data_IF_256384851460
#
_entry.id   IF_256384851460
#
_cell.length_a   1.000
_cell.length_b   1.000
_cell.length_c   1.000
_cell.angle_alpha   90.00
_cell.angle_beta   90.00
_cell.angle_gamma   90.00
#
_symmetry.space_group_name_H-M   'P 1'
#
loop_
_entity.id
_entity.type
_entity.pdbx_description
1 polymer ?
#
# COMPACT_ATOMS: atom_id res chain seq x y z
N UNK A 1 -21.02 30.59 11.86
CA UNK A 1 -20.96 29.20 13.27
C UNK A 1 -20.00 29.47 13.21
N UNK A 2 -19.63 29.60 14.83
CA UNK A 2 -18.06 29.22 14.81
C UNK A 2 -18.19 28.39 16.29
N UNK A 3 -17.56 27.45 16.61
CA UNK A 3 -17.38 26.52 17.86
C UNK A 3 -15.79 26.80 18.37
N UNK A 4 -15.43 27.02 19.25
CA UNK A 4 -14.35 26.85 19.89
C UNK A 4 -14.53 26.25 20.93
N UNK A 5 -13.16 25.27 21.17
CA UNK A 5 -13.16 24.07 22.34
C UNK A 5 -11.54 24.40 22.49
N UNK A 6 -11.21 25.18 23.90
CA UNK A 6 -9.64 25.21 24.26
C UNK A 6 -9.66 24.36 25.77
N UNK A 7 -8.91 24.09 25.96
CA UNK A 7 -8.12 23.47 27.09
C UNK A 7 -9.02 23.08 27.66
N UNK A 8 -9.77 21.87 27.06
CA UNK A 8 -10.74 20.97 27.55
C UNK A 8 -10.25 19.11 27.44
N UNK A 9 -10.39 18.47 28.11
CA UNK A 9 -10.40 16.95 28.22
C UNK A 9 -11.78 16.44 28.57
N UNK A 10 -11.87 14.94 27.28
CA UNK A 10 -12.84 13.93 27.24
C UNK A 10 -12.01 13.02 27.22
N UNK A 11 -12.83 12.28 28.41
CA UNK A 11 -12.06 11.31 28.85
C UNK A 11 -13.26 9.73 28.92
N UNK A 12 -12.51 8.47 28.33
CA UNK A 12 -13.84 7.50 28.85
C UNK A 12 -14.93 7.31 28.54
N UNK A 13 -15.01 8.22 27.27
CA UNK A 13 -16.72 7.94 26.49
C UNK A 13 -16.84 7.48 25.55
N UNK A 14 -17.72 6.42 26.09
CA UNK A 14 -18.06 5.60 25.38
C UNK A 14 -19.70 5.97 24.27
N UNK A 15 -19.43 5.53 22.70
CA UNK A 15 -21.12 5.71 22.36
C UNK A 15 -21.43 4.28 22.04
N UNK A 16 -22.33 4.05 22.52
CA UNK A 16 -23.01 2.79 22.17
C UNK A 16 -24.29 2.64 21.29
N UNK A 17 -24.70 3.66 20.96
CA UNK A 17 -25.95 3.61 20.20
C UNK A 17 -25.30 3.69 18.64
N UNK A 18 -26.81 4.22 17.33
CA UNK A 18 -26.41 4.10 16.02
C UNK A 18 -26.04 5.82 15.82
N UNK A 19 -25.44 6.55 17.06
CA UNK A 19 -24.25 7.63 16.92
C UNK A 19 -23.03 7.63 16.03
N UNK A 20 -22.67 8.46 15.72
CA UNK A 20 -21.23 8.66 15.05
C UNK A 20 -20.47 9.40 15.76
N UNK A 21 -19.22 9.36 16.35
CA UNK A 21 -18.48 10.58 17.55
C UNK A 21 -19.09 10.28 18.46
N UNK A 22 -17.72 9.76 19.34
CA UNK A 22 -18.06 9.62 20.67
C UNK A 22 -18.30 11.04 21.67
N UNK A 23 -17.94 11.97 20.96
CA UNK A 23 -17.38 13.00 21.31
C UNK A 23 -18.33 14.58 21.21
N UNK A 24 -17.65 14.51 19.27
CA UNK A 24 -18.05 15.79 18.90
C UNK A 24 -18.92 14.96 17.05
N UNK A 25 -20.01 15.23 17.32
CA UNK A 25 -20.83 14.98 15.46
C UNK A 25 -21.03 16.35 15.27
N UNK A 26 -20.27 16.66 14.16
CA UNK A 26 -20.29 18.15 13.51
C UNK A 26 -20.55 18.25 11.95
N UNK A 27 -21.57 18.86 11.39
CA UNK A 27 -22.11 19.55 10.11
C UNK A 27 -21.72 21.04 10.02
N UNK A 28 -20.54 21.08 8.99
CA UNK A 28 -20.13 22.15 8.87
C UNK A 28 -20.27 22.73 7.55
N UNK A 29 -21.17 23.51 7.26
CA UNK A 29 -21.65 24.20 6.10
C UNK A 29 -20.88 25.33 5.90
N UNK A 30 -20.99 25.89 4.90
CA UNK A 30 -20.39 27.29 4.36
C UNK A 30 -20.26 28.66 5.54
N UNK A 31 -19.34 28.78 6.15
CA UNK A 31 -18.96 29.64 7.28
C UNK A 31 -19.31 29.37 8.33
N UNK A 32 -18.98 28.20 8.33
CA UNK A 32 -18.91 27.17 9.70
C UNK A 32 -17.33 26.87 10.02
N UNK A 33 -17.00 27.34 11.44
CA UNK A 33 -16.13 26.67 11.93
C UNK A 33 -16.00 25.93 13.34
N UNK A 34 -15.15 24.77 13.07
CA UNK A 34 -14.79 24.24 14.49
C UNK A 34 -13.38 24.06 14.85
N UNK A 35 -13.34 24.86 15.61
CA UNK A 35 -11.87 24.93 16.49
C UNK A 35 -11.58 24.12 17.35
N UNK A 36 -10.70 23.55 17.73
CA UNK A 36 -10.17 22.73 18.73
C UNK A 36 -8.79 23.13 19.43
N UNK A 37 -8.15 23.69 19.87
CA UNK A 37 -6.95 24.50 20.44
C UNK A 37 -6.62 24.16 22.33
N UNK A 38 -5.21 24.63 22.36
CA UNK A 38 -4.88 25.16 23.33
C UNK A 38 -4.86 23.81 24.53
N UNK A 39 -3.70 23.17 23.70
CA UNK A 39 -4.20 21.39 24.88
C UNK A 39 -5.00 20.22 25.22
N UNK A 40 -6.32 21.12 24.29
CA UNK A 40 -7.51 20.15 24.36
C UNK A 40 -7.30 18.47 24.07
N UNK A 41 -7.79 17.41 24.45
CA UNK A 41 -7.51 15.96 24.81
C UNK A 41 -8.57 15.45 24.71
N UNK A 42 -8.76 14.24 24.00
CA UNK A 42 -9.53 12.78 23.79
C UNK A 42 -8.90 11.57 24.43
N UNK A 43 -9.43 11.29 25.22
CA UNK A 43 -8.68 10.32 25.82
C UNK A 43 -9.97 8.97 25.52
N UNK A 44 -9.53 7.91 25.60
CA UNK A 44 -9.88 6.52 25.41
C UNK A 44 -11.67 7.20 25.19
N UNK A 45 -12.05 7.60 23.95
CA UNK A 45 -13.20 8.18 22.97
C UNK A 45 -13.49 6.69 22.06
N UNK A 46 -14.63 6.38 22.77
CA UNK A 46 -14.87 4.92 21.63
C UNK A 46 -16.35 4.93 20.96
N UNK A 47 -16.46 4.88 19.74
CA UNK A 47 -17.79 5.01 18.82
C UNK A 47 -17.90 3.52 18.48
N UNK A 48 -19.46 3.42 18.50
CA UNK A 48 -19.68 1.47 17.71
C UNK A 48 -19.89 2.40 15.99
N UNK A 49 -20.21 3.24 15.56
CA UNK A 49 -19.78 3.60 14.27
C UNK A 49 -18.75 4.85 13.79
N UNK A 50 -18.63 5.48 13.30
CA UNK A 50 -17.02 6.44 12.80
C UNK A 50 -16.94 7.20 13.58
N UNK A 51 -15.62 7.66 13.76
CA UNK A 51 -15.07 9.00 14.17
C UNK A 51 -15.44 8.28 15.94
N UNK A 52 -14.04 8.03 16.70
CA UNK A 52 -14.08 7.66 18.32
C UNK A 52 -14.05 8.91 18.91
N UNK A 53 -13.36 10.02 18.54
CA UNK A 53 -13.64 11.09 19.39
C UNK A 53 -14.66 12.13 18.73
N UNK A 54 -14.26 12.20 17.43
CA UNK A 54 -14.74 13.41 16.42
C UNK A 54 -15.36 12.76 14.52
N UNK A 55 -16.78 12.77 14.78
CA UNK A 55 -17.05 12.38 13.61
C UNK A 55 -16.91 13.89 12.70
N UNK A 56 -17.15 14.34 11.33
CA UNK A 56 -17.49 15.44 10.71
C UNK A 56 -18.07 15.14 9.31
N UNK A 57 -19.02 15.99 8.98
CA UNK A 57 -19.37 15.98 7.66
C UNK A 57 -18.85 17.73 7.09
N UNK A 58 -17.89 17.89 5.81
CA UNK A 58 -17.89 19.42 5.51
C UNK A 58 -18.50 19.61 4.20
N UNK A 59 -19.20 20.20 3.97
CA UNK A 59 -20.06 21.20 3.14
C UNK A 59 -19.88 22.40 3.05
N UNK A 60 -18.57 23.51 3.22
CA UNK A 60 -18.27 24.55 2.96
C UNK A 60 -17.90 25.60 4.01
N UNK A 61 -17.36 24.86 5.18
CA UNK A 61 -17.08 24.60 6.41
C UNK A 61 -15.48 24.60 6.81
N UNK A 62 -15.03 24.93 7.72
CA UNK A 62 -13.29 24.48 8.60
C UNK A 62 -13.31 23.92 9.88
N UNK A 63 -12.28 22.93 10.01
CA UNK A 63 -11.88 22.42 11.05
C UNK A 63 -10.38 22.77 10.91
N UNK A 64 -10.16 23.49 12.76
CA UNK A 64 -8.61 23.81 12.53
C UNK A 64 -8.43 22.93 14.14
N UNK A 65 -7.22 21.95 14.12
CA UNK A 65 -7.12 21.23 15.08
C UNK A 65 -5.60 21.88 15.11
N UNK A 66 -4.95 22.20 16.42
CA UNK A 66 -3.95 22.73 16.96
C UNK A 66 -3.44 22.52 18.08
N UNK A 67 -2.44 21.97 18.82
CA UNK A 67 -1.75 21.03 20.12
C UNK A 67 -3.15 20.87 20.73
N UNK A 68 -3.67 19.54 19.93
CA UNK A 68 -4.30 18.59 20.71
C UNK A 68 -3.87 17.38 21.04
N UNK A 69 -4.16 16.40 22.10
CA UNK A 69 -3.87 15.34 22.03
C UNK A 69 -4.81 14.00 22.07
N UNK A 70 -4.94 13.47 21.11
CA UNK A 70 -5.93 12.05 20.65
C UNK A 70 -5.43 10.73 21.44
N UNK A 71 -5.32 10.24 22.11
CA UNK A 71 -4.75 9.11 22.62
C UNK A 71 -5.76 7.69 22.87
N UNK A 72 -5.45 6.73 22.29
CA UNK A 72 -6.98 5.39 22.85
C UNK A 72 -7.89 5.29 22.45
N UNK A 73 -8.49 6.92 21.25
CA UNK A 73 -9.93 6.36 21.00
C UNK A 73 -9.63 5.31 19.80
N UNK A 74 -11.42 5.13 19.61
CA UNK A 74 -11.48 3.35 18.84
C UNK A 74 -13.07 3.96 18.06
N UNK A 75 -12.57 3.44 16.80
CA UNK A 75 -14.10 3.71 16.09
C UNK A 75 -14.05 2.48 15.14
N UNK A 76 -15.07 2.13 13.96
CA UNK A 76 -14.65 1.49 12.72
C UNK A 76 -14.14 1.93 11.89
N UNK A 77 -14.45 3.33 11.38
CA UNK A 77 -13.37 3.84 10.82
C UNK A 77 -12.88 5.53 11.55
N UNK A 78 -12.06 5.72 11.36
CA UNK A 78 -11.34 6.97 11.96
C UNK A 78 -11.09 6.94 13.55
N UNK A 79 -10.01 6.06 14.11
CA UNK A 79 -10.24 5.32 15.06
C UNK A 79 -10.30 6.68 16.11
N UNK A 80 -9.69 7.75 15.88
CA UNK A 80 -10.26 8.62 16.22
C UNK A 80 -10.89 9.76 15.49
N UNK A 81 -10.58 10.02 14.60
CA UNK A 81 -11.51 11.73 13.66
C UNK A 81 -11.69 10.94 11.90
N UNK A 82 -12.72 10.97 12.42
CA UNK A 82 -13.59 10.49 10.74
C UNK A 82 -14.14 11.91 10.01
N UNK A 83 -14.02 12.45 9.03
CA UNK A 83 -14.28 13.63 8.16
C UNK A 83 -14.61 13.23 6.79
N UNK A 84 -16.40 13.35 6.29
CA UNK A 84 -16.37 13.46 5.37
C UNK A 84 -16.76 14.84 4.61
N UNK A 85 -16.00 14.97 3.31
CA UNK A 85 -15.90 16.17 2.99
C UNK A 85 -16.70 16.36 1.41
N UNK A 86 -17.30 17.28 1.28
CA UNK A 86 -17.77 17.84 -0.06
C UNK A 86 -16.28 18.93 -0.92
N UNK A 87 -15.55 18.05 -1.59
CA UNK A 87 -14.58 18.52 -2.23
C UNK A 87 -15.08 19.91 -3.65
N UNK A 88 -16.17 19.75 -3.56
CA UNK A 88 -16.68 20.91 -4.96
C UNK A 88 -16.69 22.29 -4.28
N UNK A 89 -16.69 22.08 -2.66
CA UNK A 89 -17.23 23.27 -1.93
C UNK A 89 -16.22 23.64 -1.63
N UNK A 90 -15.82 25.54 -0.67
CA UNK A 90 -14.46 25.36 -0.16
C UNK A 90 -14.59 24.89 1.01
N UNK A 91 -13.59 24.43 1.61
CA UNK A 91 -13.61 23.89 2.80
C UNK A 91 -12.20 23.39 3.19
N UNK A 92 -11.64 24.20 5.02
CA UNK A 92 -10.42 23.48 5.11
C UNK A 92 -10.66 22.06 6.31
N UNK A 93 -9.12 21.46 6.18
CA UNK A 93 -9.55 21.24 7.46
C UNK A 93 -7.78 20.89 7.59
N UNK A 94 -7.46 21.12 8.59
CA UNK A 94 -5.98 21.69 8.84
C UNK A 94 -5.85 20.85 10.32
N UNK A 95 -4.47 20.34 10.11
CA UNK A 95 -3.98 19.97 11.52
C UNK A 95 -2.51 20.53 11.95
N UNK A 96 -1.97 21.15 13.02
CA UNK A 96 -0.97 22.31 12.97
C UNK A 96 0.01 21.50 14.16
N UNK A 97 -0.45 21.49 15.15
CA UNK A 97 0.87 20.58 16.11
C UNK A 97 -0.18 19.67 17.41
N UNK A 98 -0.75 18.54 16.51
CA UNK A 98 -1.36 17.44 17.15
C UNK A 98 -0.67 16.00 17.26
N UNK A 99 -1.49 15.62 17.86
CA UNK A 99 -0.55 14.17 18.72
C UNK A 99 -1.37 12.92 18.81
N UNK A 100 -1.68 12.11 17.71
CA UNK A 100 -2.66 11.03 17.90
C UNK A 100 -1.86 9.62 17.77
N UNK A 101 -2.20 8.65 18.85
CA UNK A 101 -1.27 7.43 19.08
C UNK A 101 -2.59 6.12 20.36
N UNK A 102 -2.27 5.42 20.17
CA UNK A 102 -2.47 4.24 20.38
C UNK A 102 -4.03 3.82 19.91
N UNK A 103 -4.39 5.14 18.29
CA UNK A 103 -5.69 4.66 18.50
C UNK A 103 -6.11 3.51 17.62
N UNK A 104 -7.37 2.99 17.36
CA UNK A 104 -8.07 1.97 16.88
C UNK A 104 -8.39 1.89 15.84
N UNK A 105 -9.41 1.54 14.38
CA UNK A 105 -9.72 1.23 13.45
C UNK A 105 -10.19 -0.42 13.46
N UNK A 106 -11.57 -0.88 14.21
CA UNK A 106 -11.67 -2.04 14.22
C UNK A 106 -12.84 -2.02 13.39
N UNK A 107 -12.41 -3.82 12.79
CA UNK A 107 -13.55 -4.33 11.81
C UNK A 107 -14.86 -3.95 12.12
N UNK A 108 -16.18 -3.84 11.90
CA UNK A 108 -17.70 -3.97 12.31
C UNK A 108 -18.53 -4.77 11.53
N UNK A 109 -17.98 -6.15 11.98
CA UNK A 109 -19.04 -7.22 11.43
C UNK A 109 -20.82 -7.27 11.55
N UNK A 110 -20.84 -6.48 11.74
CA UNK A 110 -22.52 -6.20 11.86
C UNK A 110 -23.02 -4.86 10.64
N UNK A 111 -21.94 -4.41 9.97
CA UNK A 111 -21.96 -3.49 9.24
C UNK A 111 -22.44 -4.00 7.97
N UNK A 112 -23.43 -4.75 7.58
CA UNK A 112 -23.72 -5.62 6.15
C UNK A 112 -23.52 -4.71 4.81
N UNK A 113 -22.84 -3.53 4.64
CA UNK A 113 -22.99 -2.84 3.45
C UNK A 113 -21.76 -1.81 3.20
N UNK A 114 -21.29 -2.00 4.60
CA UNK A 114 -19.92 -1.05 4.48
C UNK A 114 -18.74 -1.56 5.13
N UNK A 115 -17.32 -1.68 4.29
CA UNK A 115 -16.30 -1.65 4.66
C UNK A 115 -15.72 -1.02 5.68
N UNK A 116 -15.13 -1.76 7.07
CA UNK A 116 -14.81 -0.66 7.96
C UNK A 116 -13.48 -1.22 8.76
N UNK A 117 -12.84 -0.84 9.42
CA UNK A 117 -11.48 -1.07 9.92
C UNK A 117 -10.55 -0.22 9.54
N UNK A 118 -10.78 1.16 8.96
CA UNK A 118 -9.86 1.77 7.98
C UNK A 118 -9.18 3.12 9.18
N UNK A 119 -8.24 3.61 9.12
CA UNK A 119 -7.57 5.02 9.19
C UNK A 119 -7.84 4.75 11.00
N UNK A 120 -7.16 4.62 12.16
CA UNK A 120 -7.38 4.47 12.88
C UNK A 120 -7.06 6.02 13.55
N UNK A 121 -6.18 6.59 13.14
CA UNK A 121 -5.89 8.22 13.81
C UNK A 121 -7.07 8.62 12.83
N UNK A 122 -6.80 8.94 11.78
CA UNK A 122 -7.97 9.65 10.76
C UNK A 122 -8.47 8.83 9.81
N UNK A 123 -9.68 8.95 9.19
CA UNK A 123 -10.56 8.71 7.80
C UNK A 123 -10.70 9.46 7.27
N UNK A 124 -10.16 10.49 6.10
CA UNK A 124 -10.76 11.26 5.26
C UNK A 124 -11.35 10.51 4.28
N UNK A 125 -12.47 10.88 3.64
CA UNK A 125 -13.64 10.78 2.62
C UNK A 125 -14.17 11.81 2.02
N UNK A 126 -14.29 11.86 1.00
CA UNK A 126 -15.43 12.83 0.19
C UNK A 126 -15.52 12.30 -1.10
N UNK A 127 -16.65 13.46 -1.90
CA UNK A 127 -16.86 13.58 -2.97
C UNK A 127 -16.76 14.63 -3.63
N UNK A 128 -16.64 14.63 -5.08
CA UNK A 128 -16.00 15.47 -6.02
C UNK A 128 -14.67 15.89 -5.97
N UNK A 129 -14.17 16.28 -6.91
CA UNK A 129 -12.49 16.62 -7.27
C UNK A 129 -12.32 17.90 -6.15
N UNK A 130 -11.00 17.56 -5.78
CA UNK A 130 -10.21 18.41 -4.81
C UNK A 130 -9.34 19.36 -5.52
N UNK A 131 -9.44 20.44 -5.09
CA UNK A 131 -8.24 21.58 -6.12
C UNK A 131 -7.15 21.44 -5.28
N UNK A 132 -6.13 21.06 -5.81
CA UNK A 132 -5.08 20.78 -5.24
C UNK A 132 -4.46 22.21 -4.58
N UNK A 133 -4.78 23.03 -5.57
CA UNK A 133 -4.11 24.99 -5.23
C UNK A 133 -4.41 25.34 -4.53
N UNK A 134 -5.46 24.41 -3.93
CA UNK A 134 -6.36 25.71 -1.93
C UNK A 134 -5.97 25.44 -1.10
N UNK A 135 -4.88 24.71 -0.95
CA UNK A 135 -4.05 23.65 0.52
C UNK A 135 -5.06 23.72 1.65
N UNK A 136 -6.73 23.34 1.16
CA UNK A 136 -7.57 22.91 1.97
C UNK A 136 -7.71 22.25 3.27
N UNK A 137 -7.15 21.21 2.26
CA UNK A 137 -6.27 19.84 3.23
C UNK A 137 -4.97 20.28 3.74
N UNK A 138 -4.21 20.21 4.72
CA UNK A 138 -3.29 20.07 5.34
C UNK A 138 -2.77 18.94 6.73
N UNK A 139 -2.45 18.09 7.05
CA UNK A 139 -2.33 17.28 7.79
C UNK A 139 -1.10 17.22 8.07
N UNK A 140 0.16 18.55 7.73
CA UNK A 140 1.56 18.35 8.13
C UNK A 140 1.80 18.42 9.57
N UNK A 141 1.16 19.16 10.36
CA UNK A 141 0.97 18.99 11.77
C UNK A 141 0.69 17.56 12.40
N UNK A 142 0.61 17.02 11.91
CA UNK A 142 0.17 16.01 12.88
C UNK A 142 1.27 14.84 13.05
N UNK A 143 1.21 14.48 14.84
CA UNK A 143 2.16 14.00 14.80
C UNK A 143 1.64 12.32 15.12
N UNK A 144 2.21 11.04 14.80
CA UNK A 144 1.49 9.64 15.54
C UNK A 144 2.57 8.71 15.80
N UNK A 145 2.01 7.86 16.43
CA UNK A 145 2.81 6.99 17.31
C UNK A 145 1.32 5.39 17.52
N UNK A 146 1.99 4.34 17.32
CA UNK A 146 1.63 3.12 17.83
C UNK A 146 -0.23 2.82 17.76
N UNK A 147 -0.42 3.60 16.35
CA UNK A 147 -1.79 3.36 15.62
C UNK A 147 -2.14 2.00 15.52
N UNK A 148 -3.27 1.76 15.14
CA UNK A 148 -3.50 0.34 14.56
C UNK A 148 -5.11 0.39 13.98
N UNK A 149 -4.84 -0.08 12.68
CA UNK A 149 -5.92 -0.93 11.87
C UNK A 149 -6.02 -2.29 11.53
N UNK A 150 -7.47 -2.78 11.69
CA UNK A 150 -7.70 -3.96 11.52
C UNK A 150 -7.57 -4.43 9.50
N UNK A 151 -7.61 -3.33 9.48
CA UNK A 151 -7.30 -3.95 7.80
C UNK A 151 -5.98 -2.55 7.29
N UNK A 152 -6.33 -1.40 7.16
CA UNK A 152 -5.31 -0.13 6.53
C UNK A 152 -5.59 0.83 6.84
N UNK A 153 -3.79 1.95 6.18
CA UNK A 153 -4.08 3.01 7.18
C UNK A 153 -4.05 3.20 8.70
N UNK A 154 -2.72 2.40 9.17
CA UNK A 154 -2.78 2.13 10.75
C UNK A 154 -3.21 3.81 11.25
N UNK A 155 -2.52 4.54 10.57
CA UNK A 155 -3.14 6.20 11.16
C UNK A 155 -3.53 6.79 10.13
N UNK A 156 -3.73 6.72 8.78
CA UNK A 156 -4.14 8.13 8.10
C UNK A 156 -5.05 7.05 6.73
N UNK A 157 -6.30 6.91 6.74
CA UNK A 157 -6.84 6.28 5.36
C UNK A 157 -7.60 7.15 4.62
N UNK A 158 -7.05 7.73 3.52
CA UNK A 158 -7.87 8.65 2.65
C UNK A 158 -8.19 7.94 1.45
N UNK A 159 -9.77 8.31 0.73
CA UNK A 159 -10.69 8.34 -0.09
C UNK A 159 -11.28 9.09 -0.80
N UNK A 160 -10.15 9.99 -1.99
CA UNK A 160 -10.54 10.94 -2.88
C UNK A 160 -10.15 10.75 -4.38
N UNK A 161 -10.88 11.50 -4.97
CA UNK A 161 -10.51 10.98 -7.07
C UNK A 161 -9.11 11.58 -6.98
N UNK A 162 -8.67 12.50 -5.88
CA UNK A 162 -7.46 13.41 -6.54
C UNK A 162 -6.67 13.17 -5.43
N UNK A 163 -6.83 12.20 -4.65
CA UNK A 163 -5.50 11.47 -3.69
C UNK A 163 -3.92 10.98 -4.33
N UNK A 164 -3.66 10.82 -5.77
CA UNK A 164 -2.43 10.69 -6.30
C UNK A 164 -2.65 12.09 -6.39
N UNK A 165 -2.72 13.12 -7.05
CA UNK A 165 -2.13 14.37 -7.50
C UNK A 165 -1.67 15.12 -5.92
N UNK A 166 -2.80 15.06 -5.29
CA UNK A 166 -2.11 15.62 -3.70
C UNK A 166 -1.10 14.61 -3.20
N UNK A 167 -0.88 13.34 -3.14
CA UNK A 167 0.00 13.01 -2.89
C UNK A 167 0.98 12.93 -3.55
N UNK A 168 1.62 13.47 -5.16
CA UNK A 168 2.64 13.73 -6.00
C UNK A 168 2.70 15.36 -5.41
N UNK A 169 2.19 16.38 -5.00
CA UNK A 169 2.28 17.66 -4.78
C UNK A 169 3.08 17.67 -3.22
N UNK A 170 4.37 18.10 -3.61
CA UNK A 170 5.42 18.86 -2.54
C UNK A 170 5.72 17.55 -1.59
N UNK A 171 5.73 16.49 -2.68
CA UNK A 171 6.32 14.84 -1.99
C UNK A 171 5.44 14.27 -0.64
N UNK A 172 4.12 14.43 -0.66
CA UNK A 172 3.27 14.04 -0.23
C UNK A 172 3.17 14.69 1.45
N UNK A 173 3.94 16.13 1.24
CA UNK A 173 4.05 17.10 2.29
C UNK A 173 2.38 17.01 3.40
N UNK A 174 1.92 17.33 2.26
CA UNK A 174 -0.13 17.40 2.87
C UNK A 174 -0.58 16.47 3.67
N UNK A 175 0.32 15.50 3.83
CA UNK A 175 -0.58 13.82 4.50
C UNK A 175 0.40 13.23 5.17
N UNK A 176 1.53 13.97 5.12
CA UNK A 176 2.86 12.82 5.60
C UNK A 176 2.86 13.02 7.52
N UNK A 177 2.53 14.03 7.69
CA UNK A 177 2.86 14.22 9.03
C UNK A 177 3.94 14.03 10.05
N UNK A 178 4.67 13.49 10.88
CA UNK A 178 5.73 12.98 10.90
C UNK A 178 6.16 11.42 10.36
N UNK A 179 5.34 11.13 9.68
CA UNK A 179 5.89 10.04 8.45
C UNK A 179 7.32 9.76 7.75
N UNK A 180 8.61 9.20 8.45
CA UNK A 180 9.97 9.04 7.72
C UNK A 180 9.66 7.63 6.45
N UNK A 181 10.08 8.19 5.24
CA UNK A 181 10.36 7.57 3.89
C UNK A 181 11.30 6.21 4.48
N UNK A 182 11.67 6.72 5.18
CA UNK A 182 12.62 5.29 5.71
C UNK A 182 12.78 4.52 6.87
N UNK A 183 12.04 5.15 8.07
CA UNK A 183 11.84 4.65 9.15
C UNK A 183 10.18 4.06 9.54
N UNK A 184 9.32 4.98 8.72
CA UNK A 184 7.93 4.74 8.95
C UNK A 184 7.36 3.19 8.54
N UNK A 185 6.04 2.88 9.18
CA UNK A 185 6.05 1.43 8.93
C UNK A 185 4.86 2.23 7.12
N UNK A 186 5.23 1.28 6.18
CA UNK A 186 4.56 1.80 4.91
C UNK A 186 3.13 2.05 5.41
N UNK A 187 2.40 0.68 5.79
CA UNK A 187 1.02 0.52 6.06
C UNK A 187 0.31 1.76 6.59
N UNK A 188 1.28 2.67 7.08
CA UNK A 188 1.12 4.10 8.38
C UNK A 188 0.16 5.03 7.60
N UNK A 189 0.05 5.40 6.51
CA UNK A 189 -0.60 6.00 5.51
C UNK A 189 -0.90 5.34 4.08
N UNK A 190 -2.23 4.79 3.96
CA UNK A 190 -2.73 4.57 2.95
C UNK A 190 -4.10 5.30 2.32
N UNK A 191 -4.45 5.10 1.26
CA UNK A 191 -5.89 5.38 0.60
C UNK A 191 -6.18 4.80 -0.92
N UNK A 192 -7.06 5.44 -1.43
CA UNK A 192 -7.67 5.06 -2.64
C UNK A 192 -7.82 6.31 -3.53
N UNK A 193 -7.77 6.01 -4.45
CA UNK A 193 -7.87 7.29 -5.82
C UNK A 193 -9.34 6.92 -6.47
N UNK A 194 -10.12 7.24 -5.87
CA UNK A 194 -11.66 6.93 -6.19
C UNK A 194 -12.62 8.18 -5.24
N UNK A 195 -13.65 8.32 -6.18
CA UNK A 195 -14.74 8.90 -5.26
C UNK A 195 -15.42 8.43 -4.29
N UNK A 196 -15.23 8.90 -3.09
CA UNK A 196 -16.47 8.36 -1.50
C UNK A 196 -17.68 7.53 -2.06
N UNK A 197 -18.62 7.69 -3.08
CA UNK A 197 -19.72 6.85 -3.40
C UNK A 197 -19.06 5.94 -4.10
N UNK A 198 -17.98 5.59 -4.88
CA UNK A 198 -17.82 4.50 -5.45
C UNK A 198 -16.89 3.86 -4.43
N UNK A 199 -16.55 4.07 -3.68
CA UNK A 199 -15.40 3.33 -2.55
C UNK A 199 -16.51 2.10 -1.87
N UNK A 200 -17.99 3.20 -1.21
CA UNK A 200 -18.77 2.62 -0.36
C UNK A 200 -19.54 1.53 -0.86
N UNK A 201 -19.51 1.33 -2.11
CA UNK A 201 -20.15 0.49 -3.52
C UNK A 201 -19.41 -0.68 -3.67
N UNK A 202 -17.90 -0.80 -2.84
CA UNK A 202 -16.98 -1.66 -3.39
C UNK A 202 -16.75 -2.90 -2.46
N UNK A 203 -16.00 -3.84 -2.90
CA UNK A 203 -16.35 -5.18 -1.70
C UNK A 203 -14.72 -4.97 -1.42
N UNK A 204 -14.22 -5.60 0.19
CA UNK A 204 -13.27 -5.78 0.44
C UNK A 204 -12.05 -5.90 -0.22
N UNK A 205 -12.02 -7.13 -1.19
CA UNK A 205 -10.97 -7.53 -2.47
C UNK A 205 -10.95 -6.31 -3.43
N UNK A 206 -11.79 -5.49 -3.63
CA UNK A 206 -11.79 -4.41 -4.51
C UNK A 206 -10.95 -3.64 -4.01
N UNK A 207 -11.48 -3.04 -2.96
CA UNK A 207 -10.56 -2.30 -1.86
C UNK A 207 -9.00 -2.35 -1.70
N UNK A 208 -8.57 -3.71 -1.88
CA UNK A 208 -7.22 -4.46 -1.57
C UNK A 208 -6.69 -4.06 -2.70
N UNK A 209 -7.12 -4.70 -3.83
CA UNK A 209 -6.53 -4.28 -5.25
C UNK A 209 -6.28 -2.55 -5.70
N UNK A 210 -7.42 -1.84 -4.91
CA UNK A 210 -6.29 -0.36 -5.50
C UNK A 210 -6.32 0.48 -4.54
N UNK A 211 -6.10 -0.15 -3.67
CA UNK A 211 -5.55 0.54 -2.33
C UNK A 211 -4.08 1.03 -2.42
N UNK A 212 -3.15 2.11 -2.44
CA UNK A 212 -2.00 2.00 -2.00
C UNK A 212 -1.39 2.48 -1.03
N UNK A 213 -0.22 2.05 -0.75
CA UNK A 213 0.52 2.93 0.34
C UNK A 213 0.89 4.54 -0.33
N UNK A 214 0.73 5.67 0.60
CA UNK A 214 0.31 6.67 0.27
C UNK A 214 2.11 6.74 -0.25
N UNK A 215 3.47 6.26 0.37
CA UNK A 215 4.49 6.64 0.04
C UNK A 215 5.11 6.04 -1.42
N UNK A 216 4.11 5.52 -2.06
CA UNK A 216 3.95 4.90 -3.50
C UNK A 216 4.25 6.16 -4.05
N UNK A 217 3.23 7.03 -4.30
CA UNK A 217 2.89 8.12 -4.88
C UNK A 217 3.73 9.15 -5.09
N UNK A 218 4.84 9.97 -4.22
CA UNK A 218 6.02 10.42 -3.81
C UNK A 218 7.45 9.79 -3.84
N UNK A 219 6.97 8.20 -4.02
CA UNK A 219 8.33 7.90 -4.13
C UNK A 219 8.91 7.47 -5.43
N UNK A 220 10.43 7.79 -5.98
CA UNK A 220 10.70 7.65 -7.00
C UNK A 220 10.87 5.79 -7.53
N UNK A 221 9.99 5.47 -8.10
CA UNK A 221 9.44 4.17 -7.97
C UNK A 221 9.88 3.21 -9.13
N UNK A 222 10.53 2.15 -9.12
CA UNK A 222 11.21 1.29 -10.39
C UNK A 222 10.26 0.85 -11.46
N UNK A 223 10.03 1.02 -12.46
CA UNK A 223 9.06 0.60 -13.25
C UNK A 223 9.51 -0.86 -14.50
N UNK A 224 8.99 -2.26 -14.05
CA UNK A 224 9.47 -3.13 -14.54
C UNK A 224 8.50 -3.20 -16.22
N UNK A 225 9.13 -3.17 -17.71
CA UNK A 225 8.25 -3.30 -18.66
C UNK A 225 8.91 -4.87 -19.14
N UNK A 226 9.80 -5.25 -18.97
CA UNK A 226 10.11 -6.52 -19.15
C UNK A 226 10.81 -7.41 -18.48
N UNK A 227 10.72 -8.76 -18.19
CA UNK A 227 11.76 -9.86 -17.15
C UNK A 227 11.68 -10.90 -17.82
N UNK A 228 12.88 -11.31 -18.59
CA UNK A 228 13.73 -12.59 -18.40
C UNK A 228 14.35 -13.30 -17.58
N UNK A 229 14.47 -14.41 -18.20
CA UNK A 229 15.70 -15.15 -17.88
C UNK A 229 15.74 -16.40 -18.23
N UNK A 230 17.41 -16.18 -18.63
CA UNK A 230 18.27 -17.61 -19.47
C UNK A 230 18.56 -18.49 -18.69
N UNK A 231 18.38 -20.12 -18.93
CA UNK A 231 19.16 -20.66 -18.29
C UNK A 231 19.76 -21.79 -19.39
N UNK A 232 21.42 -21.28 -19.13
CA UNK A 232 22.25 -22.56 -19.60
C UNK A 232 23.19 -22.94 -18.60
N UNK A 233 23.04 -24.06 -18.32
CA UNK A 233 23.57 -25.38 -18.51
C UNK A 233 25.03 -25.85 -17.93
N UNK A 234 25.43 -25.01 -19.11
CA UNK A 234 27.29 -25.44 -19.53
C UNK A 234 27.56 -24.66 -18.71
N UNK A 235 26.84 -23.58 -18.38
CA UNK A 235 28.01 -22.28 -17.67
C UNK A 235 27.91 -22.52 -15.97
N UNK A 236 28.93 -21.42 -16.09
CA UNK A 236 29.32 -21.51 -14.31
C UNK A 236 28.43 -20.47 -13.47
N UNK A 237 27.48 -19.80 -13.89
CA UNK A 237 26.81 -19.33 -13.74
C UNK A 237 25.40 -19.39 -14.88
N UNK A 238 24.77 -20.43 -14.24
CA UNK A 238 23.99 -20.98 -15.52
C UNK A 238 22.78 -20.58 -15.45
N UNK A 239 22.29 -19.29 -14.83
CA UNK A 239 20.55 -18.79 -14.83
C UNK A 239 21.25 -17.32 -14.90
N UNK A 240 20.54 -16.55 -15.77
CA UNK A 240 20.94 -15.49 -15.53
C UNK A 240 19.48 -14.35 -15.85
N UNK A 241 19.32 -13.40 -15.69
CA UNK A 241 18.40 -12.49 -15.34
C UNK A 241 18.10 -10.91 -16.08
N UNK A 242 17.56 -10.36 -17.25
CA UNK A 242 17.37 -9.94 -18.01
C UNK A 242 16.01 -8.80 -17.47
N UNK A 243 16.70 -7.62 -16.62
CA UNK A 243 15.47 -7.05 -16.35
C UNK A 243 15.21 -5.81 -17.46
N UNK A 244 14.17 -5.36 -18.00
CA UNK A 244 14.16 -3.44 -18.97
C UNK A 244 12.75 -2.84 -18.29
N UNK A 245 13.19 -1.56 -17.75
CA UNK A 245 12.31 -1.28 -16.63
C UNK A 245 12.88 0.50 -16.94
N UNK A 246 12.23 1.01 -15.62
CA UNK A 246 12.72 2.93 -15.68
C UNK A 246 12.66 3.05 -14.21
N UNK A 247 13.39 4.16 -13.84
CA UNK A 247 14.16 3.83 -12.09
C UNK A 247 14.97 3.24 -11.63
N UNK A 248 15.45 2.45 -12.32
CA UNK A 248 16.56 1.98 -11.88
C UNK A 248 17.66 2.13 -11.41
N UNK A 249 17.89 2.18 -10.06
CA UNK A 249 19.15 2.91 -9.51
C UNK A 249 20.28 1.63 -9.21
N UNK A 250 21.30 1.95 -9.76
CA UNK A 250 22.56 0.73 -9.71
C UNK A 250 22.89 0.58 -7.92
N UNK A 251 23.60 -0.28 -7.42
CA UNK A 251 23.73 -0.40 -6.56
C UNK A 251 22.57 -0.30 -5.28
N UNK A 252 21.26 -0.32 -5.28
CA UNK A 252 20.01 -0.50 -4.75
C UNK A 252 18.83 -1.07 -5.07
N UNK A 253 19.03 -1.60 -6.50
CA UNK A 253 18.01 -2.76 -6.40
C UNK A 253 17.92 -3.47 -6.36
N UNK A 254 16.75 -3.89 -5.51
CA UNK A 254 16.66 -5.41 -4.76
C UNK A 254 15.85 -5.38 -5.85
N UNK A 255 15.49 -7.39 -6.14
CA UNK A 255 14.27 -8.10 -6.77
C UNK A 255 13.76 -9.00 -5.79
N UNK A 256 12.86 -9.49 -6.10
CA UNK A 256 12.13 -10.66 -5.41
C UNK A 256 11.15 -11.22 -6.20
N UNK A 257 11.38 -12.74 -6.37
CA UNK A 257 11.15 -13.67 -7.24
C UNK A 257 9.96 -14.13 -6.31
N UNK A 258 7.91 -14.01 -6.92
CA UNK A 258 7.55 -15.31 -5.93
C UNK A 258 7.29 -16.19 -6.84
N UNK A 259 6.84 -17.09 -6.19
CA UNK A 259 6.24 -18.31 -7.02
C UNK A 259 4.35 -17.77 -7.26
N UNK A 260 3.83 -17.64 -8.08
CA UNK A 260 2.90 -17.08 -8.62
C UNK A 260 1.41 -18.50 -8.25
N UNK A 261 1.81 -19.97 -8.96
CA UNK A 261 0.90 -20.65 -9.11
C UNK A 261 1.51 -22.05 -9.87
N UNK A 262 1.29 -23.40 -9.53
CA UNK A 262 1.09 -24.43 -10.34
C UNK A 262 0.73 -24.02 -11.70
N UNK A 263 1.05 -24.56 -12.88
CA UNK A 263 0.84 -24.59 -14.03
C UNK A 263 -0.17 -25.31 -14.39
N UNK A 264 -1.52 -24.84 -15.09
CA UNK A 264 -2.38 -26.38 -15.92
C UNK A 264 -2.14 -26.88 -16.64
N UNK A 265 -2.71 -28.42 -16.71
CA UNK A 265 -2.81 -29.58 -17.97
C UNK A 265 -2.27 -28.94 -19.66
N UNK A 266 -3.13 -27.91 -19.11
CA UNK A 266 -3.07 -27.22 -20.62
C UNK A 266 -2.19 -26.36 -20.98
N UNK A 267 -1.65 -25.47 -19.89
CA UNK A 267 -0.30 -24.87 -20.30
C UNK A 267 0.96 -25.48 -20.35
N UNK A 268 1.10 -27.02 -20.56
CA UNK A 268 2.51 -27.95 -20.16
C UNK A 268 3.09 -27.75 -21.71
N UNK A 269 2.76 -26.82 -22.73
CA UNK A 269 3.22 -26.86 -23.89
C UNK A 269 3.45 -25.56 -24.76
N UNK A 270 3.82 -24.75 -24.99
CA UNK A 270 4.66 -23.62 -25.87
C UNK A 270 6.17 -23.53 -25.43
N UNK A 271 6.47 -22.93 -26.73
CA UNK A 271 8.03 -22.73 -26.67
C UNK A 271 8.60 -22.09 -27.88
N UNK A 272 9.32 -21.38 -27.88
CA UNK A 272 10.33 -20.67 -29.19
C UNK A 272 9.66 -19.20 -29.86
N UNK A 273 9.81 -17.93 -30.13
CA UNK A 273 11.27 -17.93 -30.01
C UNK A 273 11.61 -16.11 -30.67
N UNK A 274 12.55 -15.44 -30.44
CA UNK A 274 13.17 -14.34 -30.17
C UNK A 274 13.28 -13.05 -30.90
N UNK A 275 13.16 -11.70 -29.99
CA UNK A 275 13.92 -10.54 -30.60
C UNK A 275 14.31 -9.33 -29.70
N UNK A 276 15.41 -8.93 -30.49
CA UNK A 276 16.44 -7.70 -30.03
C UNK A 276 15.68 -6.15 -29.76
N UNK A 277 16.35 -5.18 -28.91
CA UNK A 277 17.46 -4.21 -29.37
C UNK A 277 17.60 -3.20 -28.47
N UNK A 278 18.88 -2.28 -28.12
CA UNK A 278 18.99 -1.54 -27.46
C UNK A 278 18.82 0.43 -27.09
N UNK A 279 18.68 0.37 -26.52
CA UNK A 279 18.59 2.02 -25.87
C UNK A 279 19.82 3.16 -25.03
N UNK A 280 19.18 4.93 -25.34
CA UNK A 280 20.38 5.56 -24.44
C UNK A 280 19.38 6.20 -23.54
N UNK A 281 20.19 6.87 -22.01
CA UNK A 281 19.78 7.02 -20.78
C UNK A 281 19.03 7.89 -20.60
N UNK A 282 17.81 8.10 -21.45
CA UNK A 282 16.44 9.33 -21.34
C UNK A 282 15.11 8.33 -21.21
N UNK A 283 15.40 6.78 -21.86
CA UNK A 283 14.86 5.94 -21.95
C UNK A 283 15.35 4.33 -21.17
N UNK A 284 14.07 3.65 -21.37
CA UNK A 284 14.26 2.28 -20.68
C UNK A 284 15.49 1.53 -20.50
N UNK A 285 16.06 1.52 -19.16
CA UNK A 285 17.29 0.87 -18.41
C UNK A 285 16.95 -0.52 -18.49
N UNK A 286 18.22 -1.30 -19.14
CA UNK A 286 18.32 -2.54 -18.59
C UNK A 286 19.58 -3.10 -17.41
N UNK A 287 18.91 -4.15 -16.44
CA UNK A 287 19.41 -4.78 -15.17
C UNK A 287 19.88 -6.21 -15.95
N UNK A 288 20.74 -6.51 -15.08
CA UNK A 288 21.39 -7.97 -15.23
C UNK A 288 22.01 -8.43 -13.78
N UNK A 289 21.65 -9.87 -13.90
CA UNK A 289 22.01 -10.31 -12.65
C UNK A 289 22.30 -12.11 -13.11
N UNK A 290 23.01 -12.95 -12.27
CA UNK A 290 23.23 -14.25 -12.64
C UNK A 290 23.41 -15.30 -11.24
N UNK A 291 22.55 -16.37 -11.59
CA UNK A 291 23.15 -17.04 -10.03
C UNK A 291 23.48 -18.34 -10.53
N UNK A 292 24.40 -18.97 -9.42
CA UNK A 292 25.09 -20.29 -9.60
C UNK A 292 24.27 -21.37 -9.39
N UNK A 293 23.11 -21.20 -8.31
CA UNK A 293 22.00 -22.23 -8.04
C UNK A 293 20.83 -22.15 -8.25
N UNK A 294 20.02 -22.49 -9.56
CA UNK A 294 18.67 -22.64 -9.70
C UNK A 294 18.05 -23.63 -9.43
N UNK A 295 18.55 -24.52 -8.32
CA UNK A 295 17.70 -25.91 -8.44
C UNK A 295 16.12 -25.33 -7.63
N UNK A 296 15.69 -24.39 -6.90
CA UNK A 296 14.35 -23.74 -6.45
C UNK A 296 13.84 -23.08 -7.99
N UNK A 297 13.93 -23.03 -9.01
CA UNK A 297 13.13 -22.75 -9.95
C UNK A 297 12.77 -23.80 -10.80
N UNK A 298 11.43 -24.15 -9.86
CA UNK A 298 10.85 -25.08 -10.82
C UNK A 298 9.93 -24.62 -12.22
N UNK A 299 10.92 -24.20 -13.13
CA UNK A 299 10.05 -23.34 -14.07
C UNK A 299 9.01 -24.38 -15.37
N UNK A 300 9.33 -25.81 -15.49
CA UNK A 300 7.95 -26.84 -15.68
C UNK A 300 7.02 -26.84 -15.08
N UNK A 301 7.21 -26.48 -13.90
CA UNK A 301 5.34 -26.66 -13.01
C UNK A 301 5.43 -25.60 -12.80
N UNK A 302 5.98 -24.68 -12.33
CA UNK A 302 5.28 -23.30 -11.50
C UNK A 302 5.70 -22.38 -12.71
N UNK A 303 4.92 -21.31 -12.21
CA UNK A 303 4.95 -19.67 -12.68
C UNK A 303 5.46 -18.92 -11.80
N UNK A 304 6.40 -17.94 -12.11
CA UNK A 304 6.83 -17.50 -11.11
C UNK A 304 7.15 -15.59 -11.54
N UNK A 305 6.77 -14.72 -10.46
CA UNK A 305 6.39 -13.42 -10.96
C UNK A 305 7.24 -12.85 -10.58
N UNK A 306 7.79 -11.25 -10.32
CA UNK A 306 9.12 -10.49 -10.30
C UNK A 306 8.72 -9.41 -9.93
N UNK A 307 9.51 -8.81 -8.73
CA UNK A 307 9.05 -7.43 -8.36
C UNK A 307 10.33 -6.67 -8.06
N UNK A 308 10.51 -5.57 -8.57
CA UNK A 308 11.66 -4.65 -7.62
C UNK A 308 11.39 -3.54 -7.25
N UNK A 309 12.17 -3.19 -6.45
CA UNK A 309 12.49 -1.68 -5.53
C UNK A 309 14.00 -1.38 -5.71
N UNK A 310 14.15 -0.18 -5.36
CA UNK A 310 15.28 0.64 -4.82
C UNK A 310 15.66 0.94 -3.28
N UNK A 311 14.39 1.23 -2.63
CA UNK A 311 14.12 1.24 -1.31
C UNK A 311 14.09 0.24 -0.52
N UNK A 312 13.65 -1.44 -1.27
CA UNK A 312 13.47 -2.67 -0.21
C UNK A 312 12.25 -2.15 0.43
N UNK A 313 11.50 -1.44 0.50
CA UNK A 313 9.97 -0.61 1.19
C UNK A 313 9.00 -1.38 0.59
N UNK A 314 8.77 -0.37 -0.80
CA UNK A 314 7.85 -0.76 -1.66
C UNK A 314 8.39 -1.44 -3.22
N UNK A 315 7.99 -2.94 -3.40
CA UNK A 315 7.85 -3.48 -4.54
C UNK A 315 6.60 -3.57 -5.62
N UNK A 316 7.64 -3.26 -6.53
CA UNK A 316 6.54 -3.25 -7.64
C UNK A 316 6.64 -4.15 -9.03
N UNK A 317 5.94 -4.83 -9.85
CA UNK A 317 5.91 -4.93 -11.16
C UNK A 317 5.39 -4.10 -12.38
N UNK A 318 4.40 -4.90 -13.01
CA UNK A 318 3.79 -4.19 -14.51
C UNK A 318 3.02 -2.86 -14.24
N UNK A 319 3.18 -1.61 -14.84
CA UNK A 319 2.24 -1.19 -14.73
C UNK A 319 2.27 -0.08 -13.91
N UNK A 320 2.77 0.22 -12.99
CA UNK A 320 2.80 1.08 -12.08
C UNK A 320 1.75 0.37 -11.04
N UNK A 321 1.20 -0.15 -10.62
CA UNK A 321 0.88 -1.03 -9.61
C UNK A 321 1.48 -1.72 -8.56
N UNK A 322 1.12 -1.45 -7.26
CA UNK A 322 1.74 -2.02 -6.07
C UNK A 322 1.27 -3.54 -5.96
N UNK A 323 2.05 -4.53 -5.53
CA UNK A 323 1.48 -5.62 -5.58
C UNK A 323 1.00 -6.62 -6.74
N UNK A 324 1.25 -5.80 -8.24
CA UNK A 324 1.12 -6.64 -9.58
C UNK A 324 2.34 -7.24 -9.53
N UNK A 325 2.59 -8.64 -9.93
CA UNK A 325 3.85 -9.04 -10.61
C UNK A 325 3.96 -9.42 -11.93
N UNK A 326 5.31 -9.15 -12.61
CA UNK A 326 5.69 -9.28 -13.76
C UNK A 326 5.73 -11.07 -14.02
N UNK A 327 5.45 -11.60 -14.90
CA UNK A 327 5.19 -12.90 -15.08
C UNK A 327 6.89 -13.34 -15.74
N UNK A 328 7.99 -14.48 -14.70
CA UNK A 328 8.86 -14.41 -15.24
C UNK A 328 8.91 -15.26 -16.86
N UNK A 329 9.51 -15.12 -18.13
CA UNK A 329 9.52 -16.13 -19.00
C UNK A 329 11.36 -16.70 -18.61
N UNK A 330 11.06 -17.63 -18.89
CA UNK A 330 12.59 -18.70 -18.84
C UNK A 330 12.81 -19.42 -20.19
N UNK A 331 13.61 -18.82 -20.54
CA UNK A 331 14.41 -19.42 -22.19
C UNK A 331 15.37 -20.52 -21.60
N UNK A 332 15.46 -21.37 -22.15
CA UNK A 332 16.80 -22.30 -22.03
C UNK A 332 17.54 -22.16 -23.75
N UNK A 333 18.98 -22.23 -23.54
CA UNK A 333 20.00 -22.25 -24.22
C UNK A 333 20.82 -23.86 -23.80
N UNK A 334 20.51 -24.51 -24.94
CA UNK A 334 21.41 -25.92 -24.93
C UNK A 334 22.37 -25.50 -26.04
N UNK A 335 23.22 -25.86 -25.49
CA UNK A 335 24.64 -26.15 -26.59
C UNK A 335 23.87 -27.69 -27.04
N UNK A 336 24.12 -27.34 -28.54
CA UNK A 336 23.59 -27.77 -29.75
C UNK A 336 24.31 -29.44 -29.60
N UNK A 337 25.46 -29.63 -28.95
CA UNK A 337 26.09 -30.77 -29.13
C UNK A 337 26.11 -31.91 -28.57
N UNK A 338 24.51 -32.31 -27.63
CA UNK A 338 24.59 -33.41 -27.26
C UNK A 338 23.43 -33.93 -27.75
N UNK A 339 23.06 -34.59 -28.99
CA UNK A 339 22.11 -35.79 -29.43
C UNK A 339 22.48 -36.80 -29.25
N UNK A 340 22.52 -37.57 -28.46
CA UNK A 340 21.99 -39.11 -27.68
C UNK A 340 20.92 -39.56 -27.13
N UNK A 341 20.80 -40.93 -27.35
CA UNK A 341 19.14 -41.33 -27.21
C UNK A 341 19.11 -42.00 -25.63
N UNK A 342 17.69 -41.54 -26.00
CA UNK A 342 16.66 -42.29 -24.77
C UNK A 342 16.73 -43.77 -24.70
N UNK A 343 17.04 -44.23 -23.54
CA UNK A 343 17.01 -45.42 -23.13
C UNK A 343 15.83 -45.06 -21.52
N UNK A 344 14.52 -46.05 -22.15
CA UNK A 344 13.55 -46.16 -21.06
C UNK A 344 14.44 -47.13 -19.78
N UNK A 345 14.11 -46.29 -18.14
CA UNK A 345 14.83 -47.22 -17.15
C UNK A 345 13.80 -46.98 -16.15
N UNK A 346 13.31 -47.27 -15.32
CA UNK A 346 12.65 -47.85 -14.17
C UNK A 346 13.08 -47.06 -13.05
N UNK A 347 11.82 -46.43 -12.74
CA UNK A 347 11.90 -46.01 -10.98
C UNK A 347 12.28 -46.31 -9.85
N UNK A 348 13.29 -46.06 -9.08
CA UNK A 348 13.84 -46.57 -7.97
C UNK A 348 14.09 -45.59 -6.93
N UNK A 349 13.23 -45.37 -5.87
CA UNK A 349 13.26 -44.69 -5.01
C UNK A 349 13.97 -44.45 -3.53
N UNK A 350 15.39 -43.39 -3.46
CA UNK A 350 15.70 -43.17 -2.57
C UNK A 350 15.88 -41.45 -1.74
N UNK A 351 15.56 -41.23 -0.80
CA UNK A 351 15.99 -39.93 -0.60
C UNK A 351 16.88 -39.78 0.20
N UNK A 352 17.72 -38.43 0.00
CA UNK A 352 18.17 -38.13 0.60
C UNK A 352 18.74 -36.14 0.65
N UNK A 353 18.28 -35.52 1.78
CA UNK A 353 18.31 -34.42 1.44
C UNK A 353 19.60 -33.33 1.23
N UNK A 354 20.01 -32.06 1.14
CA UNK A 354 20.73 -31.19 2.21
C UNK A 354 20.29 -29.89 2.21
N UNK A 355 20.15 -29.06 3.61
CA UNK A 355 19.84 -28.42 4.14
C UNK A 355 21.23 -26.95 3.13
N UNK A 356 20.71 -25.73 3.15
CA UNK A 356 21.57 -24.42 3.18
C UNK A 356 20.94 -23.52 2.00
N UNK A 357 20.19 -22.56 2.21
CA UNK A 357 19.98 -21.51 0.96
C UNK A 357 20.96 -20.71 0.83
N UNK A 358 21.77 -20.78 -0.43
CA UNK A 358 22.32 -20.09 -0.78
C UNK A 358 22.03 -19.01 -1.67
N UNK A 359 21.08 -18.12 -0.77
CA UNK A 359 20.70 -16.67 -1.87
C UNK A 359 21.38 -15.45 -1.61
N UNK A 360 21.55 -15.09 -2.52
CA UNK A 360 22.11 -13.28 -2.44
C UNK A 360 21.59 -12.51 -1.41
N UNK A 361 22.11 -11.98 0.07
CA UNK A 361 21.28 -11.03 0.73
C UNK A 361 20.32 -10.00 -0.19
N UNK A 362 20.59 -9.62 -1.44
CA UNK A 362 19.44 -8.87 -1.90
C UNK A 362 18.35 -9.24 -2.58
N UNK A 363 18.14 -10.84 -2.59
CA UNK A 363 17.49 -11.68 -3.29
C UNK A 363 16.27 -12.33 -1.74
N UNK A 364 15.23 -11.98 -1.94
CA UNK A 364 14.04 -12.35 -0.76
C UNK A 364 13.06 -13.53 -1.41
N UNK A 365 13.59 -14.53 -0.54
CA UNK A 365 12.39 -15.59 -1.02
C UNK A 365 11.13 -15.79 -0.45
N UNK A 366 9.63 -15.49 -0.57
CA UNK A 366 8.79 -15.87 0.28
C UNK A 366 8.16 -17.49 -0.20
N UNK A 367 7.75 -18.17 0.62
CA UNK A 367 7.29 -19.24 0.18
C UNK A 367 5.58 -18.76 0.53
N UNK A 368 5.06 -18.64 -0.53
CA UNK A 368 3.78 -18.29 -1.15
C UNK A 368 2.85 -17.22 -0.33
N UNK A 369 2.53 -16.31 -1.05
CA UNK A 369 1.13 -15.45 -0.72
C UNK A 369 0.01 -16.38 -0.79
N UNK A 370 -0.06 -16.48 0.48
CA UNK A 370 -1.83 -17.18 0.91
C UNK A 370 -2.80 -15.92 0.96
N UNK A 371 -3.26 -15.86 -0.23
CA UNK A 371 -4.40 -14.39 -0.20
C UNK A 371 -5.06 -15.62 1.02
N UNK A 372 -5.37 -15.17 1.84
CA UNK A 372 -6.38 -15.86 3.07
C UNK A 372 -8.12 -15.36 3.04
N UNK A 373 -8.53 -15.84 2.17
CA UNK A 373 -9.81 -15.51 1.66
C UNK A 373 -10.34 -15.90 3.11
N UNK A 374 -10.98 -14.98 3.93
CA UNK A 374 -11.61 -15.36 5.05
C UNK A 374 -12.53 -13.87 5.34
#
# INVERSE_FOLDING_TARGET
>A
NEIEIINSTFENIEQSSSGNGAVINAELRSGSLLSINESSSFINCISGTNGGGIYSTISGGSIELNEITINECSAPNGGAIYVNIDFTTQFTFVVIDSLFFNCKAKVNSSLQYFESGFGAGIFVAGRGNYDILSNALDLRGMKFYNNSADKSGQTLFVVMSSLQDLCKKDEGKYVKGNYSDTQSIVGELEGISIDYTIFISQTQDQIEQQQHHLQYYWSNIVTLTKVNATLNTSNTEPLRFVLEGQNMISGQLSVKIVELRLKTQDELNDSTDPIEITGDPIIEQTATFSMSNYSWLEYKKKWYGLLASNDKRIYVGIEQKERETLGLKVEIEEDVNDIEEIQEGIIDTTQTEPKGSNVPWWIIKEETITYSSR
#
